data_IF_973677890024
#
_entry.id   IF_973677890024
#
_cell.length_a   1.000
_cell.length_b   1.000
_cell.length_c   1.000
_cell.angle_alpha   90.00
_cell.angle_beta   90.00
_cell.angle_gamma   90.00
#
_symmetry.space_group_name_H-M   'P 1'
#
loop_
_entity.id
_entity.type
_entity.pdbx_description
1 polymer ?
#
# COMPACT_ATOMS: atom_id res chain seq x y z
N UNK A 1 14.91 -0.82 -7.30
CA UNK A 1 13.70 0.40 -6.37
C UNK A 1 12.45 0.08 -5.48
N UNK A 2 12.36 -0.37 -4.73
CA UNK A 2 10.93 -1.00 -4.07
C UNK A 2 9.84 -0.30 -4.67
N UNK A 3 9.82 1.04 -5.08
CA UNK A 3 8.71 1.40 -5.92
C UNK A 3 8.95 1.21 -7.09
N UNK A 4 9.30 1.33 -8.10
CA UNK A 4 9.32 0.87 -9.31
C UNK A 4 9.37 -0.77 -9.82
N UNK A 5 9.58 -1.65 -8.53
CA UNK A 5 9.03 -2.61 -8.69
C UNK A 5 8.17 -3.44 -7.39
N UNK A 6 8.64 -3.97 -6.22
CA UNK A 6 7.74 -4.66 -5.22
C UNK A 6 6.16 -3.55 -5.39
N UNK A 7 6.02 -2.41 -5.05
CA UNK A 7 5.31 -1.77 -5.17
C UNK A 7 4.34 -1.90 -6.58
N UNK A 8 4.81 -1.83 -7.54
CA UNK A 8 4.20 -1.63 -9.20
C UNK A 8 3.48 -2.55 -9.49
N UNK A 9 4.48 -3.83 -9.84
CA UNK A 9 4.15 -5.19 -9.86
C UNK A 9 3.59 -6.06 -8.49
N UNK A 10 3.03 -5.20 -7.20
CA UNK A 10 2.46 -6.20 -6.15
C UNK A 10 1.44 -5.50 -6.22
N UNK A 11 0.82 -4.70 -5.57
CA UNK A 11 -0.20 -3.84 -4.95
C UNK A 11 -1.02 -2.85 -5.53
N UNK A 12 -0.62 -2.26 -6.39
CA UNK A 12 -0.72 -1.43 -7.79
C UNK A 12 -0.94 -2.23 -9.54
N UNK A 13 -0.66 -3.40 -9.41
CA UNK A 13 -1.09 -4.10 -10.26
C UNK A 13 -2.44 -4.70 -9.99
N UNK A 14 -2.35 -5.14 -8.85
CA UNK A 14 -3.51 -5.82 -8.28
C UNK A 14 -5.02 -4.93 -8.01
N UNK A 15 -4.82 -4.07 -7.77
CA UNK A 15 -5.53 -2.68 -7.86
C UNK A 15 -5.80 -2.74 -8.95
N UNK A 16 -5.11 -1.95 -10.17
CA UNK A 16 -4.93 -1.89 -11.37
C UNK A 16 -6.12 -3.21 -11.94
N UNK A 17 -5.72 -4.14 -11.90
CA UNK A 17 -6.84 -5.13 -12.47
C UNK A 17 -8.18 -4.99 -12.12
N UNK A 18 -8.39 -4.81 -10.33
CA UNK A 18 -9.68 -4.98 -10.24
C UNK A 18 -10.51 -3.53 -10.64
N UNK A 19 -9.85 -2.52 -10.22
CA UNK A 19 -10.36 -1.51 -10.60
C UNK A 19 -10.98 -1.42 -12.24
N UNK A 20 -9.89 -1.60 -12.98
CA UNK A 20 -10.58 -1.47 -14.44
C UNK A 20 -10.48 -3.06 -15.21
N UNK A 21 -10.92 -4.12 -14.78
CA UNK A 21 -11.67 -5.06 -15.46
C UNK A 21 -10.18 -6.30 -15.62
N UNK A 22 -9.03 -6.10 -15.50
CA UNK A 22 -8.12 -6.60 -16.08
C UNK A 22 -8.39 -8.00 -15.55
N UNK A 23 -7.55 -9.35 -16.81
CA UNK A 23 -7.70 -10.71 -16.39
C UNK A 23 -5.98 -10.44 -16.61
N UNK A 24 -5.18 -11.08 -14.66
CA UNK A 24 -3.91 -11.17 -14.23
C UNK A 24 -4.24 -12.62 -13.22
N UNK A 25 -3.09 -13.31 -13.62
CA UNK A 25 -2.52 -14.16 -12.80
C UNK A 25 -2.49 -13.50 -11.00
N UNK A 26 -3.03 -13.44 -9.73
CA UNK A 26 -2.73 -12.33 -8.93
C UNK A 26 -1.71 -13.49 -7.91
N UNK A 27 -1.57 -14.32 -8.33
CA UNK A 27 -0.40 -15.16 -7.23
C UNK A 27 0.85 -14.88 -7.04
N UNK A 28 1.61 -14.33 -7.83
CA UNK A 28 3.32 -13.36 -8.06
C UNK A 28 2.80 -12.67 -7.53
N UNK A 29 2.10 -11.13 -7.98
CA UNK A 29 1.41 -9.79 -7.65
C UNK A 29 1.29 -9.30 -5.63
N UNK A 30 -0.06 -10.78 -5.65
CA UNK A 30 0.18 -10.90 -3.90
C UNK A 30 0.94 -11.39 -2.85
N UNK A 31 1.90 -12.03 -3.75
CA UNK A 31 2.85 -12.59 -3.25
C UNK A 31 4.16 -11.61 -2.80
N UNK A 32 4.70 -11.07 -4.12
CA UNK A 32 5.14 -9.88 -3.73
C UNK A 32 4.57 -8.26 -2.73
N UNK A 33 3.35 -8.36 -3.16
CA UNK A 33 2.73 -7.54 -1.78
C UNK A 33 2.93 -8.07 -0.61
N UNK A 34 2.52 -9.05 -0.35
CA UNK A 34 3.19 -9.64 1.10
C UNK A 34 4.21 -9.43 1.94
N UNK A 35 5.37 -9.81 0.78
CA UNK A 35 6.40 -9.63 1.07
C UNK A 35 6.87 -8.30 0.96
N UNK A 36 6.61 -7.30 0.21
CA UNK A 36 6.58 -6.00 0.85
C UNK A 36 5.99 -5.23 2.03
N UNK A 37 5.05 -5.65 1.95
CA UNK A 37 4.29 -5.61 3.49
C UNK A 37 5.05 -5.62 4.76
N UNK A 38 5.38 -7.02 5.03
CA UNK A 38 6.69 -7.27 5.29
C UNK A 38 7.63 -6.61 5.67
N UNK A 39 8.35 -6.25 4.46
CA UNK A 39 9.60 -5.53 4.68
C UNK A 39 9.15 -3.90 5.24
N UNK A 40 8.09 -3.53 4.65
CA UNK A 40 7.67 -2.37 5.72
C UNK A 40 7.62 -1.99 6.88
N UNK A 41 6.81 -3.16 7.63
CA UNK A 41 6.28 -3.58 8.94
C UNK A 41 7.71 -3.84 9.22
N UNK A 42 8.80 -3.99 8.90
CA UNK A 42 10.05 -4.53 9.71
C UNK A 42 10.58 -3.12 10.11
N UNK A 43 10.75 -2.28 9.08
CA UNK A 43 11.22 -0.63 9.00
C UNK A 43 10.40 -0.14 10.18
N UNK A 44 8.93 0.03 9.92
CA UNK A 44 8.36 0.60 10.53
C UNK A 44 8.30 0.43 12.20
N UNK A 45 8.75 -1.16 12.77
CA UNK A 45 9.31 -1.09 13.92
C UNK A 45 10.25 -0.64 14.49
N UNK A 46 10.88 0.35 13.79
CA UNK A 46 12.62 0.72 14.30
C UNK A 46 12.21 2.35 14.14
N UNK A 47 11.15 2.95 13.61
CA UNK A 47 11.86 4.03 13.03
C UNK A 47 9.67 4.54 12.52
N UNK A 48 9.42 6.02 12.89
CA UNK A 48 8.12 6.30 12.33
C UNK A 48 7.80 6.55 11.22
N UNK A 49 8.88 6.83 10.04
CA UNK A 49 8.36 6.47 8.87
C UNK A 49 9.72 5.62 7.86
N UNK A 50 9.52 5.50 6.76
CA UNK A 50 10.29 4.43 6.21
C UNK A 50 11.68 4.75 5.58
N UNK A 51 11.83 6.57 5.94
CA UNK A 51 13.32 6.62 6.26
C UNK A 51 13.73 7.36 7.12
N UNK A 52 14.02 7.10 8.17
CA UNK A 52 14.74 8.03 9.50
C UNK A 52 13.10 8.67 10.35
N UNK A 53 13.49 9.51 11.26
CA UNK A 53 12.52 10.21 11.66
C UNK A 53 11.41 11.09 10.94
N UNK A 54 11.70 11.53 10.29
CA UNK A 54 10.70 12.65 9.38
C UNK A 54 9.89 11.81 8.12
N UNK A 55 8.96 12.36 7.62
CA UNK A 55 8.32 12.20 6.15
C UNK A 55 9.50 12.32 5.61
N UNK A 56 9.09 11.43 4.31
CA UNK A 56 10.21 11.72 3.03
C UNK A 56 9.37 11.16 1.78
N UNK A 57 10.05 11.60 0.80
CA UNK A 57 9.82 10.97 -0.44
C UNK A 57 9.36 9.48 -0.65
N UNK A 58 10.02 8.48 0.35
CA UNK A 58 9.25 7.29 -0.06
C UNK A 58 8.25 7.09 0.73
N UNK A 59 7.69 7.57 1.78
CA UNK A 59 6.79 7.66 1.97
C UNK A 59 5.38 7.81 1.44
N UNK A 60 5.48 9.28 0.48
CA UNK A 60 4.24 10.00 -0.69
C UNK A 60 4.38 8.64 -1.70
N UNK A 61 5.53 8.35 -2.26
CA UNK A 61 5.71 7.38 -3.22
C UNK A 61 5.19 5.86 -2.78
N UNK A 62 5.07 5.38 -1.57
CA UNK A 62 4.69 4.19 -1.00
C UNK A 62 3.36 4.43 -0.51
N UNK A 63 2.33 5.08 0.22
CA UNK A 63 1.45 5.62 0.42
C UNK A 63 0.08 5.28 -0.33
N UNK A 64 0.26 5.71 -1.48
CA UNK A 64 -0.92 5.53 -2.25
C UNK A 64 -1.65 4.18 -2.10
N UNK A 65 -1.14 3.23 -3.12
CA UNK A 65 -1.11 1.82 -3.67
C UNK A 65 -1.34 0.96 -1.85
N UNK A 66 -0.09 1.27 -1.24
CA UNK A 66 -0.54 0.74 0.12
C UNK A 66 -1.73 1.29 0.94
N UNK A 67 -2.70 2.32 0.75
CA UNK A 67 -3.68 2.82 1.32
C UNK A 67 -4.26 2.28 0.52
N UNK A 68 -4.53 2.09 -0.62
CA UNK A 68 -5.69 1.35 -1.48
C UNK A 68 -5.35 -0.43 -1.93
N UNK A 69 -4.69 -0.65 -0.69
CA UNK A 69 -4.65 -2.36 -0.77
C UNK A 69 -5.96 -3.12 -0.85
N UNK A 70 -6.70 -2.48 -0.22
CA UNK A 70 -7.70 -3.38 -0.42
C UNK A 70 -8.65 -3.50 -1.97
N UNK A 71 -8.56 -2.35 -2.52
CA UNK A 71 -8.80 -2.68 -3.43
C UNK A 71 -8.23 -3.45 -5.01
N UNK A 72 -7.42 -3.90 -4.49
CA UNK A 72 -6.35 -5.02 -4.99
C UNK A 72 -6.74 -6.43 -4.00
N UNK A 73 -7.42 -6.16 -3.22
CA UNK A 73 -8.16 -7.42 -2.33
C UNK A 73 -6.96 -8.00 -1.10
N UNK A 74 -6.01 -7.20 -1.03
CA UNK A 74 -4.91 -7.24 -0.16
C UNK A 74 -5.44 -7.23 1.83
N UNK A 75 -5.60 -7.62 2.16
CA UNK A 75 -5.46 -7.47 3.37
C UNK A 75 -4.41 -6.48 4.28
N UNK A 76 -4.87 -5.68 5.23
CA UNK A 76 -3.47 -4.84 5.85
C UNK A 76 -3.74 -5.38 7.43
N UNK A 77 -4.55 -6.35 8.04
CA UNK A 77 -4.89 -6.88 8.99
C UNK A 77 -3.92 -7.06 10.52
N UNK A 78 -2.78 -7.87 9.63
CA UNK A 78 -1.63 -8.69 10.11
C UNK A 78 -0.31 -7.09 10.14
N UNK A 79 -0.50 -6.17 9.66
CA UNK A 79 0.70 -5.08 9.71
C UNK A 79 -0.06 -3.50 9.99
N UNK A 80 0.27 -4.02 12.00
CA UNK A 80 -0.08 -2.93 12.57
C UNK A 80 0.56 -1.56 12.71
N UNK A 81 1.86 -2.24 12.15
CA UNK A 81 2.74 -0.76 12.32
C UNK A 81 2.52 0.00 10.64
N UNK A 82 2.20 -0.68 9.62
CA UNK A 82 2.30 -0.37 8.54
C UNK A 82 1.02 0.61 8.41
N UNK A 83 -0.51 0.25 9.11
CA UNK A 83 -1.60 0.92 9.31
C UNK A 83 -1.27 2.22 10.15
N UNK A 84 -0.14 1.94 10.90
CA UNK A 84 -0.20 3.31 12.26
C UNK A 84 0.60 4.49 11.16
N UNK A 85 0.96 3.96 10.37
CA UNK A 85 2.17 4.68 9.69
C UNK A 85 1.22 5.47 8.02
N UNK A 86 0.15 4.85 7.60
CA UNK A 86 -0.59 5.16 6.81
C UNK A 86 -1.47 6.23 7.58
N UNK A 87 -2.15 6.10 8.68
CA UNK A 87 -2.53 7.39 9.60
C UNK A 87 -1.91 8.42 9.77
N UNK A 88 -0.58 8.04 10.05
CA UNK A 88 0.32 9.30 10.06
C UNK A 88 0.47 10.47 9.16
N UNK A 89 0.46 9.51 7.77
CA UNK A 89 0.88 10.40 6.40
C UNK A 89 -0.64 10.98 6.03
N UNK A 90 -1.52 10.56 6.82
CA UNK A 90 -2.74 10.75 6.52
C UNK A 90 -3.38 12.35 7.04
N UNK A 91 -1.94 12.69 8.16
CA UNK A 91 -2.47 13.67 9.28
C UNK A 91 -1.61 14.78 8.79
N UNK A 92 -0.24 14.59 8.00
CA UNK A 92 0.26 15.21 7.62
C UNK A 92 -0.31 16.93 6.94
N UNK A 93 0.47 17.90 7.53
CA UNK A 93 -0.40 18.94 6.98
C UNK A 93 -0.94 19.55 5.50
N UNK A 94 -1.53 19.25 5.16
CA UNK A 94 -1.58 19.47 3.27
C UNK A 94 -1.74 18.15 2.47
N UNK A 95 -1.90 17.54 3.13
CA UNK A 95 -2.12 15.98 2.79
C UNK A 95 -3.69 15.61 2.21
N UNK A 96 -3.48 15.36 1.09
CA UNK A 96 -4.55 15.22 0.22
C UNK A 96 -4.94 13.40 -0.56
N UNK A 97 -5.73 13.23 0.35
CA UNK A 97 -6.34 11.57 0.08
C UNK A 97 -6.38 10.88 -1.08
N UNK A 98 -5.99 10.12 -1.98
CA UNK A 98 -6.72 9.79 -2.98
C UNK A 98 -8.22 9.15 -3.18
N UNK A 99 -8.90 9.32 -3.97
CA UNK A 99 -10.15 9.10 -3.43
C UNK A 99 -10.23 7.87 -4.00
N UNK A 100 -11.07 6.85 -3.19
CA UNK A 100 -11.42 5.08 -2.98
C UNK A 100 -12.17 5.46 -4.48
N UNK A 101 -11.89 3.84 -5.08
CA UNK A 101 -12.44 3.52 -5.99
C UNK A 101 -13.77 2.55 -5.77
N UNK A 102 -14.80 2.95 -6.58
CA UNK A 102 -16.20 1.93 -6.81
C UNK A 102 -15.53 0.63 -7.37
N UNK A 103 -14.99 -0.42 -6.48
CA UNK A 103 -15.07 -2.17 -6.35
C UNK A 103 -15.89 -2.85 -6.63
N UNK A 104 -16.30 -3.89 -7.72
CA UNK A 104 -17.15 -5.17 -7.43
C UNK A 104 -16.39 -5.63 -6.21
N UNK A 105 -17.67 -5.74 -5.17
CA UNK A 105 -16.97 -6.60 -3.92
C UNK A 105 -17.01 -5.71 -2.43
N UNK A 106 -17.09 -4.63 -2.86
CA UNK A 106 -17.32 -3.66 -1.35
C UNK A 106 -18.56 -3.48 -0.51
N UNK A 107 -19.31 -4.24 -0.78
CA UNK A 107 -20.57 -5.21 -0.07
C UNK A 107 -20.80 -6.04 0.05
N UNK A 108 -20.45 -6.89 1.16
CA UNK A 108 -20.95 -7.08 2.52
C UNK A 108 -20.32 -7.20 3.45
#
# INVERSE_FOLDING_TARGET
SAAAGPLAFGPAALRLAAVFGGEIDRRAPTALAEQLFTVMEGELAQRPFLVGERPSLADVVMYTYTAHAHEGGLSLADYPRLRGWLERIAALPGFVAMASSTTEGAAT
#
